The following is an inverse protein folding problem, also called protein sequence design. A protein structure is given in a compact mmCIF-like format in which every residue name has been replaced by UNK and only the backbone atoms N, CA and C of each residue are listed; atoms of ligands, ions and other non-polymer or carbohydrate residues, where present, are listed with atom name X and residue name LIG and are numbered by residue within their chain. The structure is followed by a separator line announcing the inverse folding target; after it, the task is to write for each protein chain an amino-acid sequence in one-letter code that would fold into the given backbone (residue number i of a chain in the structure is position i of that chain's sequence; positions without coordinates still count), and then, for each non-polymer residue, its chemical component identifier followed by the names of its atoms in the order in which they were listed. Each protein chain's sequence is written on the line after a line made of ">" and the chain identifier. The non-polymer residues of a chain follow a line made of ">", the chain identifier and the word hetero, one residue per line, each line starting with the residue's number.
data_IF_640562686910
#
_entry.id   IF_640562686910
#
_cell.length_a   1.000
_cell.length_b   1.000
_cell.length_c   1.000
_cell.angle_alpha   90.00
_cell.angle_beta   90.00
_cell.angle_gamma   90.00
#
_symmetry.space_group_name_H-M   'P 1'
#
loop_
_entity.id
_entity.type
_entity.pdbx_description
1 polymer ?
#
# COMPACT_ATOMS: atom_id res chain seq x y z
N UNK A 1 39.98 -22.07 12.02
CA UNK A 1 39.47 -21.57 10.59
C UNK A 1 38.08 -22.64 10.24
N UNK A 2 37.54 -22.98 10.87
CA UNK A 2 35.85 -23.36 10.68
C UNK A 2 34.88 -22.33 11.10
N UNK A 3 34.39 -21.12 11.33
CA UNK A 3 33.24 -20.21 11.19
C UNK A 3 32.74 -20.26 10.45
N UNK A 4 33.23 -19.97 9.08
CA UNK A 4 33.19 -19.21 7.88
C UNK A 4 32.14 -20.22 6.79
N UNK A 5 32.42 -21.96 6.87
CA UNK A 5 31.06 -22.79 6.35
C UNK A 5 30.01 -22.55 7.34
N UNK A 6 29.85 -22.80 8.32
CA UNK A 6 29.00 -22.47 8.83
C UNK A 6 27.60 -21.35 8.76
N UNK A 7 28.67 -20.06 8.92
CA UNK A 7 27.42 -19.05 8.30
C UNK A 7 27.19 -19.23 6.72
N UNK A 8 28.10 -19.33 6.18
CA UNK A 8 27.43 -19.81 4.87
C UNK A 8 26.36 -20.92 4.86
N UNK A 9 26.20 -21.87 5.25
CA UNK A 9 25.20 -22.78 4.84
C UNK A 9 23.86 -22.32 5.48
N UNK A 10 23.97 -21.31 7.04
CA UNK A 10 23.03 -20.96 7.73
C UNK A 10 22.13 -19.63 6.65
N UNK A 11 23.36 -18.99 6.40
CA UNK A 11 22.79 -17.89 5.17
C UNK A 11 21.69 -18.60 3.55
N UNK A 12 22.43 -19.31 3.34
CA UNK A 12 22.01 -20.37 2.62
C UNK A 12 20.84 -21.31 2.41
N UNK A 13 20.26 -21.67 3.82
CA UNK A 13 19.27 -22.41 4.58
C UNK A 13 18.32 -20.92 4.39
N UNK A 14 18.32 -20.21 5.33
CA UNK A 14 17.31 -18.47 5.27
C UNK A 14 16.98 -18.37 4.29
N UNK A 15 17.66 -18.19 2.93
CA UNK A 15 17.36 -17.24 1.77
C UNK A 15 16.38 -18.38 1.19
N UNK A 16 16.53 -19.57 1.51
CA UNK A 16 16.07 -20.35 0.59
C UNK A 16 14.19 -21.12 1.62
N UNK A 17 13.90 -21.02 2.89
CA UNK A 17 13.01 -20.66 3.38
C UNK A 17 12.20 -19.49 3.77
N UNK A 18 12.40 -18.40 3.09
CA UNK A 18 12.20 -17.16 3.05
C UNK A 18 12.04 -16.43 4.28
N UNK A 19 12.14 -15.06 4.24
CA UNK A 19 11.66 -14.10 5.65
C UNK A 19 10.75 -14.83 6.16
N UNK A 20 10.18 -15.29 7.21
CA UNK A 20 9.11 -15.06 7.35
C UNK A 20 8.43 -13.87 7.58
N UNK A 21 6.90 -13.71 6.58
CA UNK A 21 6.69 -12.73 6.31
C UNK A 21 6.01 -12.51 8.07
N UNK A 22 6.07 -11.35 8.62
CA UNK A 22 5.33 -10.61 10.16
C UNK A 22 3.90 -9.89 9.63
N UNK A 23 2.80 -10.44 9.97
CA UNK A 23 1.85 -10.00 9.74
C UNK A 23 1.60 -8.71 9.73
N UNK A 24 2.48 -7.57 10.81
CA UNK A 24 2.85 -6.03 10.36
C UNK A 24 3.21 -6.04 9.26
N UNK A 25 4.36 -6.36 8.52
CA UNK A 25 4.99 -6.14 7.07
C UNK A 25 3.60 -5.99 6.55
N UNK A 26 3.24 -7.73 5.84
CA UNK A 26 1.82 -7.42 5.37
C UNK A 26 0.43 -6.85 5.22
N UNK A 27 0.74 -6.14 6.54
CA UNK A 27 -0.60 -4.77 6.64
C UNK A 27 0.28 -3.69 5.89
N UNK A 28 1.48 -3.20 6.39
CA UNK A 28 2.13 -1.98 5.81
C UNK A 28 2.20 -1.89 4.47
N UNK A 29 2.47 -3.39 3.42
CA UNK A 29 2.06 -4.14 2.30
C UNK A 29 1.52 -3.39 2.03
N UNK A 30 -0.16 -3.35 2.29
CA UNK A 30 -1.68 -3.23 2.17
C UNK A 30 -1.90 -2.32 1.54
N UNK A 31 -1.54 -0.81 2.90
CA UNK A 31 -1.48 0.19 2.90
C UNK A 31 -0.76 1.10 2.11
N UNK A 32 0.17 0.79 1.85
CA UNK A 32 1.12 1.22 0.73
C UNK A 32 0.85 1.08 -0.70
N UNK A 33 -0.02 0.12 -1.15
CA UNK A 33 -0.21 -0.45 -2.43
C UNK A 33 -1.75 0.76 -2.86
N UNK A 34 -2.51 0.51 -1.48
CA UNK A 34 -3.98 1.35 -1.67
C UNK A 34 -3.18 2.87 -1.58
N UNK A 35 -2.38 3.29 -0.90
CA UNK A 35 -1.98 5.16 -1.24
C UNK A 35 -1.32 5.30 -2.61
N UNK A 36 -0.36 4.17 -3.36
CA UNK A 36 -0.14 4.20 -4.39
C UNK A 36 -0.75 4.40 -5.76
N UNK A 37 -1.98 3.49 -5.55
CA UNK A 37 -3.60 3.75 -6.42
C UNK A 37 -4.11 5.12 -6.64
N UNK A 38 -3.79 5.42 -5.26
CA UNK A 38 -4.74 6.83 -5.01
C UNK A 38 -3.55 7.97 -5.84
N UNK A 39 -2.36 7.84 -5.55
CA UNK A 39 -1.58 8.96 -5.81
C UNK A 39 -1.14 8.74 -7.46
N UNK A 40 -1.11 7.42 -8.41
CA UNK A 40 -1.29 7.37 -9.31
C UNK A 40 -2.27 8.22 -9.87
N UNK A 41 -3.47 7.73 -9.58
CA UNK A 41 -4.51 8.22 -10.41
C UNK A 41 -4.68 9.45 -10.33
N UNK A 42 -4.42 10.00 -9.25
CA UNK A 42 -4.68 11.97 -8.83
C UNK A 42 -3.56 12.55 -10.15
N UNK A 43 -2.25 11.43 -10.04
CA UNK A 43 -1.39 12.09 -10.99
C UNK A 43 -1.52 11.83 -12.29
N UNK A 44 -2.10 11.06 -13.04
CA UNK A 44 -2.78 10.96 -14.00
C UNK A 44 -3.61 12.09 -14.79
N UNK A 45 -4.56 12.30 -13.84
CA UNK A 45 -5.69 13.48 -13.64
C UNK A 45 -4.78 15.33 -13.85
N UNK A 46 -3.68 15.36 -13.56
CA UNK A 46 -2.70 16.58 -13.09
C UNK A 46 -3.09 17.24 -11.97
N UNK A 47 -3.98 16.64 -10.92
CA UNK A 47 -4.63 17.30 -9.52
C UNK A 47 -3.64 17.07 -8.71
N UNK A 48 -3.25 17.94 -8.06
CA UNK A 48 -2.85 18.44 -6.34
C UNK A 48 -3.76 17.85 -5.20
N UNK A 49 -2.80 17.08 -4.39
CA UNK A 49 -3.34 16.99 -3.40
C UNK A 49 -4.44 17.49 -2.97
N UNK A 50 -4.07 18.86 -2.64
CA UNK A 50 -5.13 20.17 -2.20
C UNK A 50 -6.75 19.76 -2.60
N UNK A 51 -6.38 19.57 -4.06
CA UNK A 51 -7.93 20.23 -5.16
C UNK A 51 -8.32 18.75 -4.93
N UNK A 52 -8.10 17.58 -4.71
CA UNK A 52 -8.32 16.14 -4.84
C UNK A 52 -9.42 15.91 -3.42
N UNK A 53 -8.60 16.47 -2.07
CA UNK A 53 -8.93 16.86 -0.60
C UNK A 53 -10.23 17.32 -0.44
N UNK A 54 -9.98 18.83 -1.27
CA UNK A 54 -11.22 19.64 -1.36
C UNK A 54 -12.08 19.16 -1.90
N UNK A 55 -11.67 18.36 -3.39
CA UNK A 55 -13.37 17.57 -3.49
C UNK A 55 -13.68 16.97 -3.18
N UNK A 56 -13.20 15.57 -1.94
CA UNK A 56 -13.37 14.79 -1.75
C UNK A 56 -13.99 15.30 -0.04
N UNK A 57 -14.09 16.49 0.54
CA UNK A 57 -14.45 16.75 1.54
C UNK A 57 -13.60 16.27 2.84
N UNK A 58 -12.46 16.29 2.32
CA UNK A 58 -11.12 15.87 3.43
C UNK A 58 -10.04 17.02 3.71
N UNK A 59 -9.21 16.80 4.92
CA UNK A 59 -7.81 17.85 4.86
C UNK A 59 -6.99 16.95 3.77
N UNK A 60 -6.01 18.28 3.70
CA UNK A 60 -5.08 17.60 2.55
C UNK A 60 -3.94 16.81 3.08
N UNK A 61 -3.45 17.07 4.50
CA UNK A 61 -2.89 15.74 5.40
C UNK A 61 -3.32 14.61 5.40
N UNK A 62 -5.08 14.69 5.71
CA UNK A 62 -5.36 13.09 5.45
C UNK A 62 -5.39 12.53 4.53
N UNK A 63 -5.32 13.42 2.91
CA UNK A 63 -4.96 12.67 1.33
C UNK A 63 -3.55 12.09 1.43
N UNK A 64 -2.87 13.39 1.95
CA UNK A 64 -1.05 13.17 1.70
C UNK A 64 -0.86 11.43 2.99
N UNK A 65 -1.42 11.44 4.09
CA UNK A 65 -1.34 9.84 5.04
C UNK A 65 -1.69 8.89 4.02
N UNK A 66 -2.88 8.85 3.38
CA UNK A 66 -3.46 7.96 2.51
C UNK A 66 -2.26 7.26 1.71
N UNK A 67 -2.22 8.88 0.49
CA UNK A 67 -1.07 7.91 -0.32
C UNK A 67 0.52 7.52 0.07
N UNK A 68 0.91 8.08 1.06
CA UNK A 68 2.16 7.86 1.83
C UNK A 68 2.16 6.38 3.02
N UNK A 69 0.92 5.96 2.70
CA UNK A 69 0.81 4.81 3.14
C UNK A 69 0.73 4.48 4.73
N UNK A 70 0.33 5.73 5.49
CA UNK A 70 0.29 5.76 6.95
C UNK A 70 -0.66 5.54 7.53
N UNK A 71 -2.06 5.53 7.06
CA UNK A 71 -3.28 4.53 7.22
C UNK A 71 -4.23 4.26 6.41
N UNK A 72 -5.01 3.61 7.15
CA UNK A 72 -6.14 2.85 6.15
C UNK A 72 -7.37 3.54 6.43
N UNK A 73 -7.99 4.34 5.40
CA UNK A 73 -9.00 4.82 4.99
C UNK A 73 -10.38 4.07 5.15
N UNK A 74 -11.15 5.01 5.62
CA UNK A 74 -12.62 4.20 5.54
C UNK A 74 -13.31 3.96 4.41
N UNK A 75 -13.96 2.61 3.54
CA UNK A 75 -14.79 2.69 2.46
C UNK A 75 -15.45 3.76 1.77
N UNK A 76 -15.85 4.58 2.92
CA UNK A 76 -16.97 5.63 2.90
C UNK A 76 -15.81 7.31 1.93
N UNK A 77 -14.33 6.84 3.02
CA UNK A 77 -13.56 7.91 2.56
C UNK A 77 -12.77 7.48 0.98
N UNK A 78 -12.74 6.58 0.89
CA UNK A 78 -12.13 5.67 -0.74
C UNK A 78 -13.43 6.37 -1.81
N UNK A 79 -14.88 6.05 -1.16
CA UNK A 79 -15.87 6.40 -2.35
C UNK A 79 -15.57 7.81 -2.32
N UNK A 80 -15.63 8.58 -1.75
CA UNK A 80 -15.82 10.25 -1.54
C UNK A 80 -14.24 10.44 -2.47
N UNK A 81 -12.78 10.47 -2.29
CA UNK A 81 -12.01 10.20 -3.06
C UNK A 81 -12.32 10.01 -4.90
N UNK A 82 -12.76 8.83 -4.59
CA UNK A 82 -12.91 8.08 -6.35
C UNK A 82 -14.00 9.14 -6.42
N UNK A 83 -14.77 9.58 -6.44
CA UNK A 83 -15.81 10.62 -7.03
C UNK A 83 -15.26 11.98 -7.26
N UNK A 84 -14.19 12.20 -6.45
CA UNK A 84 -13.69 13.42 -6.58
C UNK A 84 -12.56 13.12 -8.14
N UNK A 85 -12.01 11.91 -8.14
CA UNK A 85 -11.66 12.04 -9.46
C UNK A 85 -12.16 11.16 -10.53
N UNK A 86 -13.41 11.18 -10.36
CA UNK A 86 -14.38 10.72 -11.33
C UNK A 86 -14.05 9.08 -11.95
N UNK A 87 -13.22 8.28 -11.09
CA UNK A 87 -12.84 6.95 -10.83
C UNK A 87 -13.39 5.73 -9.99
N UNK A 88 -13.33 4.42 -10.29
CA UNK A 88 -13.35 3.55 -9.04
C UNK A 88 -12.09 2.99 -8.93
N UNK A 89 -12.10 2.20 -7.57
CA UNK A 89 -10.95 1.87 -7.03
C UNK A 89 -11.92 0.31 -6.89
N UNK A 90 -10.79 -0.68 -7.47
CA UNK A 90 -11.18 -2.08 -7.03
C UNK A 90 -9.99 -2.40 -6.12
N UNK A 91 -9.85 -3.01 -4.92
CA UNK A 91 -9.37 -3.55 -3.89
C UNK A 91 -9.68 -4.70 -3.96
N UNK A 92 -8.12 -5.79 -4.21
CA UNK A 92 -8.19 -7.40 -3.86
C UNK A 92 -7.64 -7.44 -2.86
N UNK A 93 -7.76 -8.24 -1.50
CA UNK A 93 -7.44 -8.43 -0.37
C UNK A 93 -7.19 -9.81 -0.34
N UNK A 94 -6.07 -10.71 0.43
CA UNK A 94 -5.98 -11.73 0.61
C UNK A 94 -5.48 -12.31 -1.50
N UNK A 95 -5.27 -13.98 -0.92
CA UNK A 95 -4.78 -14.56 -2.23
C UNK A 95 -6.24 -14.72 -3.07
N UNK A 96 -6.33 -14.76 -4.28
CA UNK A 96 -7.25 -15.11 -5.20
C UNK A 96 -6.77 -16.59 -5.57
N UNK A 97 -7.85 -17.79 -4.81
CA UNK A 97 -8.04 -19.27 -5.20
C UNK A 97 -8.44 -19.01 -6.48
N UNK A 98 -7.33 -20.40 -7.27
CA UNK A 98 -7.76 -20.42 -8.29
C UNK A 98 -9.08 -21.58 -8.79
N UNK A 99 -10.02 -20.73 -9.63
CA UNK A 99 -10.95 -20.97 -10.29
C UNK A 99 -11.06 -22.65 -11.17
#
# INVERSE_FOLDING_TARGET
>A
MAGHTKWRLDRERRLREGVPSHPEYDLAGLDLRLGDMVRERRRELGLTQAEVAELAGITQPALSRIEGGGGVPTLAMLDRIAKAMHTTFTITVGEHAPT
#
